data_IF_613627771604
#
_entry.id   IF_613627771604
#
_cell.length_a   1.000
_cell.length_b   1.000
_cell.length_c   1.000
_cell.angle_alpha   90.00
_cell.angle_beta   90.00
_cell.angle_gamma   90.00
#
_symmetry.space_group_name_H-M   'P 1'
#
loop_
_entity.id
_entity.type
_entity.pdbx_description
1 polymer ?
#
# COMPACT_ATOMS: atom_id res chain seq x y z
N UNK A 1 20.21 -37.71 -26.51
CA UNK A 1 21.17 -36.95 -25.57
C UNK A 1 20.76 -35.74 -25.26
N UNK A 2 19.63 -35.09 -24.74
CA UNK A 2 19.17 -33.34 -24.32
C UNK A 2 18.52 -33.88 -23.39
N UNK A 3 17.80 -34.50 -22.89
CA UNK A 3 16.75 -34.33 -22.08
C UNK A 3 17.56 -34.57 -20.80
N UNK A 4 18.75 -34.59 -20.23
CA UNK A 4 18.87 -34.81 -18.95
C UNK A 4 19.73 -33.56 -18.79
N UNK A 5 20.44 -31.93 -19.64
CA UNK A 5 20.58 -31.21 -19.21
C UNK A 5 19.57 -29.92 -18.25
N UNK A 6 18.43 -30.05 -18.44
CA UNK A 6 17.74 -29.25 -17.99
C UNK A 6 16.99 -29.30 -16.65
N UNK A 7 16.91 -30.79 -16.04
CA UNK A 7 16.66 -30.93 -14.93
C UNK A 7 17.16 -30.77 -13.75
N UNK A 8 18.73 -31.46 -13.80
CA UNK A 8 19.52 -31.02 -13.26
C UNK A 8 20.49 -29.11 -12.97
N UNK A 9 20.03 -29.24 -13.65
CA UNK A 9 20.56 -27.72 -14.01
C UNK A 9 19.96 -26.95 -13.29
N UNK A 10 18.22 -27.03 -13.42
CA UNK A 10 17.05 -25.95 -13.19
C UNK A 10 16.95 -26.83 -11.51
N UNK A 11 17.49 -27.68 -10.80
CA UNK A 11 17.35 -28.23 -9.67
C UNK A 11 18.51 -27.65 -9.05
N UNK A 12 19.57 -27.47 -9.50
CA UNK A 12 21.01 -26.91 -9.30
C UNK A 12 20.78 -25.23 -8.63
N UNK A 13 20.11 -24.37 -9.94
CA UNK A 13 20.25 -23.28 -9.81
C UNK A 13 18.82 -23.45 -8.71
N UNK A 14 18.06 -23.48 -8.56
CA UNK A 14 17.02 -23.48 -7.83
C UNK A 14 17.71 -24.04 -6.04
N UNK A 15 18.45 -24.75 -6.00
CA UNK A 15 19.24 -25.19 -4.95
C UNK A 15 20.02 -23.58 -4.57
N UNK A 16 20.72 -23.51 -5.12
CA UNK A 16 21.33 -22.41 -5.21
C UNK A 16 20.97 -20.89 -5.19
N UNK A 17 20.33 -21.03 -5.24
CA UNK A 17 19.51 -19.12 -5.47
C UNK A 17 18.52 -19.47 -4.71
N UNK A 18 17.71 -20.28 -4.27
CA UNK A 18 16.04 -20.20 -3.79
C UNK A 18 16.36 -20.79 -2.41
N UNK A 19 16.66 -22.10 -2.36
CA UNK A 19 16.65 -22.83 -1.03
C UNK A 19 17.61 -23.27 -0.42
N UNK A 20 18.84 -22.62 -0.27
CA UNK A 20 20.01 -22.97 0.59
C UNK A 20 20.00 -22.22 1.75
N UNK A 21 19.05 -23.03 2.42
CA UNK A 21 18.67 -22.04 3.51
C UNK A 21 19.70 -21.85 5.33
N UNK A 22 20.50 -22.26 4.85
CA UNK A 22 21.57 -22.16 6.07
C UNK A 22 23.06 -21.70 5.61
N UNK A 23 22.60 -19.90 5.45
CA UNK A 23 23.81 -18.96 5.35
C UNK A 23 24.48 -18.37 3.82
N UNK A 24 23.76 -18.64 2.54
CA UNK A 24 24.31 -18.22 1.65
C UNK A 24 22.94 -17.69 0.31
N UNK A 25 21.31 -18.20 0.78
CA UNK A 25 20.87 -18.04 -0.42
C UNK A 25 20.39 -16.26 -0.01
N UNK A 26 19.39 -15.85 -1.14
CA UNK A 26 18.56 -14.37 -1.33
C UNK A 26 17.66 -14.58 -0.56
N UNK A 27 16.66 -15.27 0.42
CA UNK A 27 15.83 -15.65 1.17
C UNK A 27 16.82 -15.77 2.62
N UNK A 28 18.40 -15.49 2.72
CA UNK A 28 18.84 -16.16 3.61
C UNK A 28 17.95 -15.08 5.31
N UNK A 29 17.57 -14.23 5.13
CA UNK A 29 16.81 -13.17 5.96
C UNK A 29 15.33 -13.85 6.35
N UNK A 30 15.07 -15.09 5.67
CA UNK A 30 14.02 -15.89 5.82
C UNK A 30 14.12 -16.78 7.28
N UNK A 31 15.33 -17.00 6.74
CA UNK A 31 15.77 -18.54 7.60
C UNK A 31 15.89 -18.27 9.24
N UNK A 32 15.67 -19.22 9.99
CA UNK A 32 15.19 -19.48 11.22
C UNK A 32 16.70 -19.00 12.55
N UNK A 33 17.49 -18.40 11.80
CA UNK A 33 18.73 -18.37 12.14
C UNK A 33 19.22 -16.35 12.33
N UNK A 34 18.18 -16.01 13.10
CA UNK A 34 18.69 -14.66 13.40
C UNK A 34 19.85 -14.53 14.21
N UNK A 35 21.19 -14.96 13.23
CA UNK A 35 22.41 -14.55 14.29
C UNK A 35 22.44 -13.24 13.52
N UNK A 36 22.98 -12.50 14.37
CA UNK A 36 22.90 -11.12 14.85
C UNK A 36 23.99 -10.51 13.49
N UNK A 37 23.86 -9.48 13.18
CA UNK A 37 24.60 -8.58 12.03
C UNK A 37 26.15 -7.74 12.71
N UNK A 38 26.39 -8.72 13.16
CA UNK A 38 27.61 -8.47 13.99
C UNK A 38 28.89 -9.53 14.28
N UNK A 39 29.32 -10.29 13.18
CA UNK A 39 30.23 -11.03 13.99
C UNK A 39 31.17 -11.36 12.36
N UNK A 40 32.47 -11.25 12.45
CA UNK A 40 33.36 -10.41 11.61
C UNK A 40 33.93 -11.34 9.92
N UNK A 41 33.36 -12.45 9.70
CA UNK A 41 33.65 -13.08 8.31
C UNK A 41 32.59 -13.75 7.45
N UNK A 42 31.58 -13.56 7.54
CA UNK A 42 30.32 -13.89 6.56
C UNK A 42 29.83 -13.18 5.73
N UNK A 43 29.69 -11.66 5.99
CA UNK A 43 29.07 -10.43 5.93
C UNK A 43 29.10 -9.65 4.36
N UNK A 44 30.16 -10.09 4.22
CA UNK A 44 31.22 -9.42 2.36
C UNK A 44 29.91 -10.63 1.16
N UNK A 45 30.23 -11.90 1.39
CA UNK A 45 29.57 -12.68 0.33
C UNK A 45 27.73 -12.88 0.36
N UNK A 46 27.40 -12.98 1.98
CA UNK A 46 26.23 -13.06 1.58
C UNK A 46 25.42 -11.87 1.17
N UNK A 47 25.78 -10.58 1.87
CA UNK A 47 25.22 -9.43 1.82
C UNK A 47 25.17 -8.86 0.11
N UNK A 48 26.45 -8.72 -0.43
CA UNK A 48 26.10 -8.42 -1.54
C UNK A 48 25.03 -9.23 -2.54
N UNK A 49 24.79 -10.31 -2.58
CA UNK A 49 24.65 -10.87 -3.16
C UNK A 49 22.97 -10.91 -2.97
N UNK A 50 22.75 -11.07 -1.55
CA UNK A 50 21.52 -10.49 -0.91
C UNK A 50 21.06 -9.18 -1.08
N UNK A 51 21.50 -8.31 -1.57
CA UNK A 51 21.52 -6.76 -1.54
C UNK A 51 21.35 -6.94 -3.30
N UNK A 52 21.37 -7.52 -4.22
CA UNK A 52 21.62 -7.70 -5.10
C UNK A 52 20.32 -8.16 -5.75
N UNK A 53 19.89 -9.16 -5.06
CA UNK A 53 18.89 -10.19 -5.21
C UNK A 53 17.54 -9.53 -4.95
N UNK A 54 17.83 -8.67 -3.83
CA UNK A 54 16.45 -7.77 -3.17
C UNK A 54 16.40 -7.01 -4.21
N UNK A 55 17.44 -5.87 -4.65
CA UNK A 55 17.24 -5.21 -5.39
C UNK A 55 16.44 -5.13 -6.48
N UNK A 56 17.54 -6.20 -7.56
CA UNK A 56 16.91 -6.90 -8.24
C UNK A 56 15.07 -6.95 -8.22
N UNK A 57 14.59 -8.26 -7.49
CA UNK A 57 13.67 -8.25 -7.09
C UNK A 57 12.62 -6.95 -6.81
N UNK A 58 12.95 -5.97 -6.16
CA UNK A 58 12.58 -4.84 -6.03
C UNK A 58 12.42 -4.43 -7.34
N UNK A 59 12.80 -3.98 -7.97
CA UNK A 59 13.14 -3.72 -9.66
C UNK A 59 12.35 -4.50 -10.25
N UNK A 60 12.00 -5.67 -10.46
CA UNK A 60 11.06 -6.42 -10.81
C UNK A 60 9.60 -6.35 -10.35
N UNK A 61 9.62 -6.05 -9.40
CA UNK A 61 8.17 -5.80 -8.43
C UNK A 61 7.30 -4.57 -9.05
N UNK A 62 8.40 -3.22 -8.83
CA UNK A 62 8.07 -1.90 -9.32
C UNK A 62 7.70 -2.04 -10.85
N UNK A 63 8.47 -2.76 -11.65
CA UNK A 63 8.46 -3.12 -12.98
C UNK A 63 6.58 -3.38 -13.32
N UNK A 64 6.50 -4.65 -12.41
CA UNK A 64 5.29 -5.53 -12.46
C UNK A 64 3.94 -4.74 -12.04
N UNK A 65 4.21 -4.08 -11.21
CA UNK A 65 2.96 -3.04 -10.93
C UNK A 65 2.73 -2.00 -11.21
N UNK A 66 4.20 -1.04 -11.94
CA UNK A 66 3.79 -0.40 -13.06
C UNK A 66 2.89 -1.08 -14.47
N UNK A 67 3.33 -2.27 -14.85
CA UNK A 67 2.77 -2.70 -15.94
C UNK A 67 1.32 -3.15 -15.93
N UNK A 68 0.84 -3.46 -14.34
CA UNK A 68 -0.35 -4.05 -14.29
C UNK A 68 -1.07 -2.59 -14.23
N UNK A 69 -0.53 -1.63 -13.37
CA UNK A 69 -1.24 -0.24 -14.04
C UNK A 69 -1.26 0.32 -14.65
N UNK A 70 -0.68 0.05 -16.15
CA UNK A 70 -0.70 0.60 -17.28
C UNK A 70 -1.62 -0.22 -17.81
N UNK A 71 -1.69 -1.70 -17.96
CA UNK A 71 -2.43 -2.19 -18.45
C UNK A 71 -4.00 -2.25 -17.72
N UNK A 72 -4.50 -1.75 -16.71
CA UNK A 72 -5.45 -1.97 -15.91
C UNK A 72 -6.35 -0.34 -16.47
N UNK A 73 -5.62 0.72 -16.68
CA UNK A 73 -6.25 1.91 -16.75
C UNK A 73 -6.19 2.29 -18.46
N UNK A 74 -6.80 2.46 -19.14
CA UNK A 74 -6.94 3.33 -20.15
C UNK A 74 -7.04 4.77 -20.53
N UNK A 75 -5.43 5.29 -20.44
CA UNK A 75 -5.67 6.97 -20.39
C UNK A 75 -5.92 7.20 -21.37
N UNK A 76 -6.30 7.01 -22.51
CA UNK A 76 -6.88 7.67 -23.61
C UNK A 76 -8.24 7.46 -23.20
N UNK A 77 -8.66 7.04 -22.59
CA UNK A 77 -10.67 6.93 -22.06
C UNK A 77 -10.96 8.06 -20.83
N UNK A 78 -9.81 7.75 -20.34
CA UNK A 78 -9.71 8.58 -19.00
C UNK A 78 -9.43 10.16 -19.47
N UNK A 79 -8.99 10.30 -19.81
CA UNK A 79 -8.50 12.11 -20.65
C UNK A 79 -9.53 12.38 -20.87
N UNK A 80 -10.01 11.88 -22.12
CA UNK A 80 -11.13 12.43 -22.72
C UNK A 80 -12.62 12.25 -21.66
N UNK A 81 -12.62 11.47 -21.16
CA UNK A 81 -13.70 11.82 -20.02
C UNK A 81 -13.36 13.11 -19.20
N UNK A 82 -12.25 12.80 -18.62
CA UNK A 82 -11.70 14.37 -18.08
C UNK A 82 -12.19 15.73 -18.90
N UNK A 83 -11.98 15.71 -19.59
CA UNK A 83 -12.26 17.05 -20.81
C UNK A 83 -13.69 17.04 -20.97
N UNK A 84 -14.39 16.09 -20.93
CA UNK A 84 -15.76 15.94 -21.15
C UNK A 84 -16.48 16.71 -19.97
N UNK A 85 -16.09 16.05 -18.32
CA UNK A 85 -16.48 16.15 -17.86
C UNK A 85 -16.50 17.77 -17.05
N UNK A 86 -14.72 18.10 -17.03
CA UNK A 86 -14.57 19.82 -17.20
C UNK A 86 -15.35 20.37 -17.28
N UNK A 87 -15.72 20.62 -18.86
CA UNK A 87 -16.02 21.43 -19.92
C UNK A 87 -17.66 21.72 -19.35
N UNK A 88 -18.08 20.79 -19.14
CA UNK A 88 -19.63 20.49 -18.41
C UNK A 88 -19.63 20.99 -16.87
N UNK A 89 -18.81 20.59 -16.01
CA UNK A 89 -18.48 21.72 -14.90
C UNK A 89 -18.33 22.76 -15.00
N UNK A 90 -17.88 23.43 -16.05
CA UNK A 90 -17.22 24.80 -16.11
C UNK A 90 -18.54 25.65 -16.70
N UNK A 91 -18.80 24.61 -17.50
CA UNK A 91 -20.21 25.35 -18.20
C UNK A 91 -21.69 25.66 -17.19
N UNK A 92 -21.74 24.28 -16.39
CA UNK A 92 -22.81 24.68 -15.32
C UNK A 92 -22.29 25.59 -14.15
N UNK A 93 -21.00 25.56 -13.96
CA UNK A 93 -20.39 26.73 -12.61
C UNK A 93 -20.86 28.00 -13.21
N UNK A 94 -20.57 28.20 -14.71
CA UNK A 94 -20.67 29.77 -15.29
C UNK A 94 -22.38 29.82 -15.21
N UNK A 95 -23.36 28.43 -15.52
CA UNK A 95 -24.80 28.82 -16.04
C UNK A 95 -25.04 29.27 -14.17
N UNK A 96 -24.21 28.48 -13.11
CA UNK A 96 -24.98 29.09 -11.85
C UNK A 96 -24.76 30.66 -11.72
N UNK A 97 -23.52 30.91 -12.00
CA UNK A 97 -22.35 32.46 -11.79
C UNK A 97 -23.74 33.49 -11.86
N UNK A 98 -24.03 32.97 -13.58
CA UNK A 98 -25.17 34.08 -14.62
C UNK A 98 -26.47 33.55 -13.71
N UNK A 99 -26.79 32.82 -13.00
CA UNK A 99 -28.26 32.75 -12.26
C UNK A 99 -29.12 32.59 -13.38
N UNK A 100 -28.76 31.65 -14.47
CA UNK A 100 -29.67 31.37 -15.73
C UNK A 100 -30.38 30.31 -15.60
N UNK A 101 -31.49 30.19 -14.51
CA UNK A 101 -32.20 29.10 -14.70
C UNK A 101 -33.17 27.85 -15.72
N UNK A 102 -32.66 28.23 -16.86
CA UNK A 102 -32.81 27.64 -18.01
C UNK A 102 -31.66 26.78 -18.95
N UNK A 103 -30.78 27.32 -18.56
CA UNK A 103 -29.46 26.53 -18.36
C UNK A 103 -28.80 25.47 -17.61
N UNK A 104 -29.17 26.10 -16.47
CA UNK A 104 -29.00 25.07 -15.41
C UNK A 104 -30.06 24.03 -15.68
N UNK A 105 -31.47 24.24 -15.54
CA UNK A 105 -31.87 23.09 -15.93
C UNK A 105 -31.63 22.14 -17.32
N UNK A 106 -31.18 22.71 -18.31
CA UNK A 106 -30.80 21.79 -19.27
C UNK A 106 -29.52 21.15 -19.32
N UNK A 107 -28.53 21.85 -18.61
CA UNK A 107 -27.74 21.00 -18.12
C UNK A 107 -27.28 19.88 -16.78
N UNK A 108 -28.85 20.42 -16.32
CA UNK A 108 -28.88 19.33 -15.28
C UNK A 108 -29.81 17.90 -15.60
N UNK A 109 -30.17 17.73 -16.99
CA UNK A 109 -31.09 16.87 -17.69
C UNK A 109 -29.51 15.76 -18.16
N UNK A 110 -28.31 16.60 -18.52
CA UNK A 110 -27.09 15.84 -18.84
C UNK A 110 -26.71 15.07 -17.47
N UNK A 111 -26.73 15.56 -16.18
CA UNK A 111 -26.41 15.10 -15.12
C UNK A 111 -26.14 14.00 -14.52
N UNK A 112 -26.90 13.08 -15.05
CA UNK A 112 -27.16 11.31 -14.68
C UNK A 112 -25.92 11.12 -15.80
N UNK A 113 -26.04 11.07 -17.36
CA UNK A 113 -25.03 10.91 -18.26
C UNK A 113 -23.45 11.33 -17.35
N UNK A 114 -23.96 12.59 -16.92
CA UNK A 114 -22.28 13.06 -16.53
C UNK A 114 -21.83 12.25 -15.15
N UNK A 115 -22.76 11.60 -14.02
CA UNK A 115 -22.15 11.15 -12.99
C UNK A 115 -21.80 9.81 -13.50
N UNK A 116 -22.88 8.91 -14.52
CA UNK A 116 -22.34 7.43 -14.81
C UNK A 116 -20.67 7.59 -15.80
N UNK A 117 -20.29 8.49 -16.12
CA UNK A 117 -19.27 9.09 -16.66
C UNK A 117 -18.36 9.18 -15.58
N UNK A 118 -18.49 9.95 -14.40
CA UNK A 118 -17.50 10.07 -13.13
C UNK A 118 -17.59 9.13 -12.33
N UNK A 119 -18.81 8.06 -12.52
CA UNK A 119 -18.36 7.07 -11.51
C UNK A 119 -17.48 5.93 -12.33
N UNK A 120 -17.49 5.99 -13.70
CA UNK A 120 -16.46 5.11 -14.24
C UNK A 120 -15.02 5.78 -14.20
N UNK A 121 -14.74 7.33 -14.62
CA UNK A 121 -13.47 7.83 -13.71
C UNK A 121 -13.33 7.57 -12.33
N UNK A 122 -13.91 7.20 -11.74
CA UNK A 122 -13.53 6.87 -10.12
C UNK A 122 -13.26 5.28 -10.40
N UNK A 123 -13.82 4.64 -11.05
CA UNK A 123 -14.00 2.93 -10.93
C UNK A 123 -12.32 2.54 -11.44
N UNK A 124 -11.92 3.42 -12.63
CA UNK A 124 -10.74 3.74 -13.79
C UNK A 124 -9.74 3.86 -12.77
N UNK A 125 -9.58 4.53 -11.75
CA UNK A 125 -8.50 5.02 -10.79
C UNK A 125 -8.67 4.42 -9.54
N UNK A 126 -9.66 3.81 -8.76
CA UNK A 126 -10.05 3.14 -7.60
C UNK A 126 -9.70 1.47 -7.58
N UNK A 127 -9.54 0.80 -9.22
CA UNK A 127 -9.53 -0.43 -9.92
C UNK A 127 -8.07 -0.32 -9.62
N UNK A 128 -6.86 0.13 -9.79
CA UNK A 128 -5.29 -0.37 -9.51
C UNK A 128 -5.13 0.08 -8.03
N UNK A 129 -5.81 0.88 -7.32
CA UNK A 129 -5.60 1.65 -6.19
C UNK A 129 -5.57 0.46 -5.41
N UNK A 130 -7.27 0.08 -5.00
CA UNK A 130 -7.23 -1.50 -4.37
C UNK A 130 -6.75 -2.48 -5.05
N UNK A 131 -6.24 -2.77 -5.66
CA UNK A 131 -5.20 -3.63 -5.96
C UNK A 131 -3.99 -3.59 -5.45
N UNK A 132 -3.22 -2.59 -5.46
CA UNK A 132 -1.97 -2.18 -4.77
C UNK A 132 -1.87 -2.24 -2.98
N UNK A 133 -3.19 -1.22 -2.42
CA UNK A 133 -3.91 -1.26 -1.23
C UNK A 133 -4.52 -2.61 -0.62
N UNK A 134 -4.93 -3.18 -1.41
CA UNK A 134 -5.48 -4.68 -0.18
C UNK A 134 -4.27 -5.52 0.02
N UNK A 135 -3.22 -5.81 -0.47
CA UNK A 135 -2.57 -6.56 -0.05
C UNK A 135 -1.52 -6.03 1.19
N UNK A 136 -1.49 -4.89 0.81
CA UNK A 136 -0.82 -4.15 2.05
C UNK A 136 -1.59 -3.81 3.25
N UNK A 137 -2.93 -3.31 3.44
CA UNK A 137 -3.48 -3.48 4.55
C UNK A 137 -3.82 -4.76 4.98
N UNK A 138 -3.65 -5.61 4.21
CA UNK A 138 -3.96 -6.99 4.90
C UNK A 138 -2.79 -7.43 5.52
N UNK A 139 -1.19 -7.24 5.07
CA UNK A 139 -0.09 -7.19 5.79
C UNK A 139 -0.05 -6.85 6.97
N UNK A 140 -0.51 -5.77 7.41
CA UNK A 140 -1.02 -4.63 8.20
C UNK A 140 -1.39 -5.36 9.71
N UNK A 141 -2.79 -5.61 8.49
CA UNK A 141 -3.96 -6.35 9.72
C UNK A 141 -3.34 -7.99 10.33
N UNK A 142 -3.03 -8.78 9.38
CA UNK A 142 -2.67 -9.80 9.76
C UNK A 142 -1.22 -10.33 10.45
N UNK A 143 -0.39 -9.44 9.55
CA UNK A 143 1.04 -10.12 9.97
C UNK A 143 1.48 -8.83 11.11
N UNK A 144 1.20 -7.67 11.18
CA UNK A 144 2.33 -6.92 11.90
C UNK A 144 1.66 -7.18 13.19
N UNK A 145 0.46 -7.03 13.92
CA UNK A 145 -0.05 -7.09 15.09
C UNK A 145 0.87 -8.01 15.35
N UNK A 146 0.92 -9.57 15.30
CA UNK A 146 1.65 -10.80 15.17
C UNK A 146 2.89 -10.46 15.55
N UNK A 147 3.57 -9.70 14.73
CA UNK A 147 5.53 -9.76 14.75
C UNK A 147 5.76 -8.36 16.11
N UNK A 148 4.93 -7.69 15.73
CA UNK A 148 5.40 -6.42 16.83
C UNK A 148 4.16 -6.04 17.47
N UNK A 149 3.68 -6.67 18.64
CA UNK A 149 2.25 -6.44 19.67
C UNK A 149 3.08 -5.19 20.63
N UNK A 150 4.22 -4.96 20.43
CA UNK A 150 4.66 -3.80 21.77
C UNK A 150 4.51 -2.41 21.68
N UNK A 151 4.19 -1.69 23.10
CA UNK A 151 3.66 -0.45 23.16
C UNK A 151 4.69 0.54 23.00
N UNK A 152 4.75 1.30 22.71
CA UNK A 152 5.74 2.45 22.26
C UNK A 152 5.57 3.53 22.92
N UNK A 153 4.12 4.14 23.20
CA UNK A 153 3.84 5.55 23.29
C UNK A 153 2.63 5.21 23.85
N UNK A 154 2.30 6.54 24.82
CA UNK A 154 0.43 6.89 25.49
C UNK A 154 0.14 7.96 24.73
N UNK A 155 -0.96 7.96 24.23
CA UNK A 155 -2.34 8.91 23.73
C UNK A 155 -3.22 9.06 25.12
N UNK A 156 -3.00 10.76 25.11
CA UNK A 156 -4.12 11.20 26.07
C UNK A 156 -5.63 10.80 25.60
N UNK A 157 -5.78 10.34 24.65
CA UNK A 157 -7.35 10.26 23.53
C UNK A 157 -6.93 8.41 23.29
N UNK A 158 -8.04 7.67 23.08
CA UNK A 158 -8.51 6.56 22.42
C UNK A 158 -7.99 6.96 20.97
N UNK A 159 -7.25 6.08 19.95
CA UNK A 159 -6.99 6.13 18.67
C UNK A 159 -7.87 5.58 17.73
N UNK A 160 -8.74 4.97 18.34
CA UNK A 160 -9.42 3.97 17.74
C UNK A 160 -10.60 4.47 16.92
N UNK A 161 -9.89 5.35 15.89
CA UNK A 161 -11.23 6.22 14.73
C UNK A 161 -11.72 5.45 13.91
N UNK A 162 -11.52 3.94 13.99
CA UNK A 162 -12.19 3.23 13.47
C UNK A 162 -12.89 2.34 13.78
N UNK A 163 -14.65 1.90 13.00
CA UNK A 163 -15.33 1.67 13.41
C UNK A 163 -15.42 -0.19 13.38
N UNK A 164 -16.10 -0.66 14.70
CA UNK A 164 -15.90 -2.03 14.33
C UNK A 164 -14.56 -3.28 14.97
N UNK A 165 -13.78 -2.44 15.51
CA UNK A 165 -12.96 -3.35 16.19
C UNK A 165 -11.81 -3.63 15.04
N UNK A 166 -12.10 -3.38 14.29
CA UNK A 166 -10.71 -4.00 12.93
C UNK A 166 -10.09 -3.49 12.89
N UNK A 167 -9.85 -2.68 13.83
CA UNK A 167 -8.17 -1.87 14.13
C UNK A 167 -8.40 -1.30 15.08
N UNK A 168 -7.65 -1.74 16.10
CA UNK A 168 -7.32 -0.87 17.67
C UNK A 168 -6.20 -0.48 17.31
N UNK A 169 -5.51 1.11 17.12
CA UNK A 169 -4.34 1.42 17.19
C UNK A 169 -4.28 1.81 18.71
N UNK A 170 -4.61 2.05 19.57
CA UNK A 170 -4.82 2.11 21.32
C UNK A 170 -5.35 0.86 22.10
N UNK A 171 -4.32 0.40 22.90
CA UNK A 171 -5.24 -0.35 24.06
C UNK A 171 -6.55 -0.26 24.50
N UNK A 172 -7.44 -0.68 24.53
CA UNK A 172 -8.84 -0.34 25.23
C UNK A 172 -8.84 -0.76 26.75
N UNK A 173 -9.66 0.02 27.40
CA UNK A 173 -9.77 -0.39 28.86
C UNK A 173 -9.91 -1.70 28.93
N UNK A 174 -10.91 -2.56 28.38
CA UNK A 174 -10.66 -4.17 28.79
C UNK A 174 -9.24 -4.91 28.46
N UNK A 175 -8.35 -3.94 27.42
CA UNK A 175 -7.67 -4.93 27.20
C UNK A 175 -6.37 -4.61 28.97
N UNK A 176 -6.63 -2.74 29.24
CA UNK A 176 -5.66 -2.90 30.04
C UNK A 176 -6.28 -3.45 31.53
N UNK A 177 -7.19 -4.40 31.85
CA UNK A 177 -7.39 -4.79 32.87
C UNK A 177 -7.05 -6.41 33.03
N UNK A 178 -6.84 -6.83 31.79
CA UNK A 178 -6.39 -8.15 31.59
C UNK A 178 -4.77 -8.21 31.86
N UNK A 179 -4.50 -9.59 32.73
CA UNK A 179 -3.06 -9.24 33.27
C UNK A 179 -2.05 -10.08 32.44
N UNK A 180 -2.68 -10.94 30.90
CA UNK A 180 -2.04 -11.65 30.46
C UNK A 180 -1.43 -10.58 29.15
N UNK A 181 -2.14 -9.49 28.92
CA UNK A 181 -2.12 -8.70 27.87
C UNK A 181 -1.17 -8.12 27.39
N UNK A 182 -0.35 -7.57 26.79
CA UNK A 182 0.73 -6.84 26.54
C UNK A 182 0.43 -5.09 27.29
N UNK A 183 -0.99 -4.87 27.24
CA UNK A 183 -1.48 -3.94 27.60
C UNK A 183 -1.56 -3.58 29.24
N UNK A 184 -1.50 -4.58 30.01
CA UNK A 184 -2.05 -4.61 31.52
C UNK A 184 -1.15 -3.15 32.05
N UNK A 185 -2.65 -2.86 32.60
CA UNK A 185 -1.98 -1.24 33.29
C UNK A 185 -1.83 -0.04 32.65
N UNK A 186 -1.60 0.32 31.75
CA UNK A 186 -1.26 0.77 30.57
C UNK A 186 -2.97 1.25 29.31
N UNK A 187 -3.80 2.11 30.10
CA UNK A 187 -4.69 2.96 28.83
C UNK A 187 -4.12 3.40 27.90
N UNK A 188 -4.49 3.23 26.80
CA UNK A 188 -4.37 4.42 25.85
C UNK A 188 -2.75 3.92 25.22
N UNK A 189 -2.33 3.05 25.70
CA UNK A 189 -0.92 2.56 25.11
C UNK A 189 -0.98 2.23 23.77
N UNK A 190 -0.30 2.90 22.68
CA UNK A 190 -0.21 2.92 21.27
C UNK A 190 0.86 1.81 20.89
N UNK A 191 0.55 0.76 20.00
CA UNK A 191 1.10 -0.25 19.26
C UNK A 191 2.27 0.33 18.29
N UNK A 192 3.37 -0.71 18.69
CA UNK A 192 4.40 -0.14 17.06
C UNK A 192 4.14 -0.06 15.87
N UNK A 193 3.08 -0.38 15.71
CA UNK A 193 2.78 -1.46 14.36
C UNK A 193 1.62 -0.22 14.40
N UNK A 194 0.76 0.03 14.49
CA UNK A 194 -0.26 1.64 15.00
C UNK A 194 0.78 2.74 14.83
N UNK A 195 1.74 3.32 15.30
CA UNK A 195 2.69 4.50 15.02
C UNK A 195 3.12 4.35 14.01
N UNK A 196 3.91 3.08 13.35
CA UNK A 196 4.52 3.11 11.90
C UNK A 196 3.29 3.63 11.06
N UNK A 197 1.84 2.68 10.94
CA UNK A 197 0.53 3.26 10.68
C UNK A 197 0.59 4.65 10.70
N UNK A 198 -0.08 5.01 11.36
CA UNK A 198 0.23 6.54 11.70
C UNK A 198 1.18 7.53 11.31
N UNK A 199 2.52 7.27 11.11
CA UNK A 199 3.45 7.97 10.90
C UNK A 199 3.58 8.28 8.93
N UNK A 200 3.24 6.48 8.49
CA UNK A 200 3.22 6.34 7.40
C UNK A 200 2.26 7.43 6.38
N UNK A 201 0.99 7.27 7.22
CA UNK A 201 0.07 7.90 6.53
C UNK A 201 0.15 9.22 6.01
N UNK A 202 0.64 10.15 7.41
CA UNK A 202 0.99 11.48 7.30
C UNK A 202 2.07 12.10 6.31
N UNK A 203 3.47 11.10 6.76
CA UNK A 203 4.11 11.09 5.85
C UNK A 203 3.90 11.18 4.09
N UNK A 204 2.38 10.15 3.57
CA UNK A 204 2.77 10.10 2.22
C UNK A 204 1.52 11.09 2.17
N UNK A 205 0.82 11.84 2.62
CA UNK A 205 0.02 12.86 2.28
C UNK A 205 0.89 13.69 2.16
N UNK A 206 2.09 14.39 2.69
CA UNK A 206 3.10 15.18 2.41
C UNK A 206 3.52 14.86 1.30
N UNK A 207 4.44 13.96 1.02
CA UNK A 207 5.01 12.93 0.20
C UNK A 207 4.17 13.47 -1.49
N UNK A 208 2.88 12.74 -1.60
CA UNK A 208 1.82 13.08 -2.78
C UNK A 208 1.87 14.59 -2.99
N UNK A 209 2.08 15.89 -2.17
CA UNK A 209 1.76 17.21 -2.16
C UNK A 209 2.94 18.02 -2.39
N UNK A 210 4.48 17.46 -1.75
CA UNK A 210 5.68 17.74 -2.71
C UNK A 210 5.68 17.10 -4.45
N UNK A 211 5.29 15.60 -4.74
CA UNK A 211 5.71 15.24 -6.08
C UNK A 211 4.57 15.67 -6.99
N UNK A 212 3.47 16.28 -6.10
CA UNK A 212 2.54 16.90 -7.39
C UNK A 212 1.92 15.88 -7.78
N UNK A 213 1.72 14.55 -7.33
CA UNK A 213 1.14 13.07 -7.76
C UNK A 213 -0.56 13.52 -7.17
N UNK A 214 -0.72 14.22 -5.97
CA UNK A 214 -2.19 14.49 -5.93
C UNK A 214 -2.71 14.76 -7.32
N UNK A 215 -3.76 14.09 -7.56
CA UNK A 215 -4.62 14.28 -8.94
C UNK A 215 -4.97 16.00 -8.56
N UNK A 216 -4.40 16.96 -9.20
CA UNK A 216 -4.44 18.58 -9.11
C UNK A 216 -5.26 18.14 -9.84
N UNK A 217 -7.08 18.84 -9.59
CA UNK A 217 -7.75 19.52 -10.07
C UNK A 217 -7.88 20.93 -10.65
N UNK A 218 -6.53 21.36 -11.42
CA UNK A 218 -6.54 22.74 -11.35
C UNK A 218 -6.84 22.41 -13.17
#
# INVERSE_FOLDING_TARGET
MIDYLDYNFILFFLDNVFLQGDDGGIFSFLSQNRQALGSDDPIVKGVILTLFGVTGFGILLNIFNSLVRKKMVDQDKLSRIMKETRGWQKERMAAMRAKDQAKIAELGKKSSYMNKMSMEMMQMNMRPMMITFVPLILIFYLVLPQLFAYTVAFSPISLNVIPGDLFQLTCTAEQALDVEHICFGKENALYLWAWYFLSSISFSGIIMKLTKTSMNLS
#
